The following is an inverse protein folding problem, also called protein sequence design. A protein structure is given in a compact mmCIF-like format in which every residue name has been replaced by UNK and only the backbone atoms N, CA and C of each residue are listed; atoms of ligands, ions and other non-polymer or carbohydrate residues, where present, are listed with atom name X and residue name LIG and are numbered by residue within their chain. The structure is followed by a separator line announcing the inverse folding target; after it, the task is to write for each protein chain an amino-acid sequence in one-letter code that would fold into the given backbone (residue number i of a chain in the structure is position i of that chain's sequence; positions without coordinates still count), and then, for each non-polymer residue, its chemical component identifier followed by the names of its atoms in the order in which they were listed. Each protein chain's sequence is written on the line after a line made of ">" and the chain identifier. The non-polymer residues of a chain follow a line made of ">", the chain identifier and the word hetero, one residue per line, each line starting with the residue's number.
data_IF_637244994711
#
_entry.id   IF_637244994711
#
_cell.length_a   1.000
_cell.length_b   1.000
_cell.length_c   1.000
_cell.angle_alpha   90.00
_cell.angle_beta   90.00
_cell.angle_gamma   90.00
#
_symmetry.space_group_name_H-M   'P 1'
#
loop_
_entity.id
_entity.type
_entity.pdbx_description
1 polymer ?
#
# COMPACT_ATOMS: atom_id res chain seq x y z
N UNK A 1 21.35 -6.53 14.28
CA UNK A 1 19.86 -6.55 13.37
C UNK A 1 20.24 -7.07 12.46
N UNK A 2 19.66 -8.11 11.22
CA UNK A 2 20.61 -8.72 10.13
C UNK A 2 19.46 -8.16 9.07
N UNK A 3 20.73 -7.41 8.26
CA UNK A 3 20.34 -5.96 7.12
C UNK A 3 19.39 -7.07 5.69
N UNK A 4 20.06 -7.94 4.99
CA UNK A 4 19.63 -8.65 4.22
C UNK A 4 18.04 -9.81 4.66
N UNK A 5 17.98 -9.61 6.06
CA UNK A 5 16.75 -9.95 6.50
C UNK A 5 15.79 -8.86 6.36
N UNK A 6 15.64 -7.82 6.79
CA UNK A 6 15.02 -6.95 6.47
C UNK A 6 14.60 -6.50 5.16
N UNK A 7 15.84 -6.90 4.41
CA UNK A 7 15.10 -6.61 2.82
C UNK A 7 14.43 -7.58 2.25
N UNK A 8 14.17 -9.05 2.49
CA UNK A 8 14.08 -9.80 2.20
C UNK A 8 12.26 -10.32 2.35
N UNK A 9 11.96 -9.12 3.26
CA UNK A 9 11.02 -9.16 4.44
C UNK A 9 10.14 -7.91 3.74
N UNK A 10 10.58 -6.83 3.30
CA UNK A 10 10.18 -5.87 1.87
C UNK A 10 9.94 -6.07 0.93
N UNK A 11 10.74 -6.88 0.67
CA UNK A 11 10.41 -7.99 -0.71
C UNK A 11 9.65 -8.61 -0.84
N UNK A 12 9.43 -9.41 -0.11
CA UNK A 12 7.70 -9.93 0.19
C UNK A 12 6.99 -9.26 0.29
N UNK A 13 6.92 -7.97 0.81
CA UNK A 13 5.84 -7.11 1.47
C UNK A 13 5.53 -6.57 -0.09
N UNK A 14 6.39 -6.29 -0.85
CA UNK A 14 6.28 -5.39 -2.21
C UNK A 14 5.81 -6.33 -2.79
N UNK A 15 6.13 -7.38 -3.47
CA UNK A 15 5.59 -8.19 -3.90
C UNK A 15 3.77 -8.96 -3.44
N UNK A 16 3.37 -9.08 -2.57
CA UNK A 16 2.38 -9.22 -1.86
C UNK A 16 1.26 -7.91 -2.68
N UNK A 17 2.37 -6.49 -2.42
CA UNK A 17 1.64 -5.17 -2.63
C UNK A 17 1.46 -5.24 -4.19
N UNK A 18 1.87 -5.73 -4.73
CA UNK A 18 2.12 -6.02 -6.36
C UNK A 18 1.16 -6.97 -6.68
N UNK A 19 1.07 -7.94 -6.40
CA UNK A 19 0.41 -9.51 -6.83
C UNK A 19 -1.11 -9.66 -6.38
N UNK A 20 -1.62 -8.81 -5.37
CA UNK A 20 -2.85 -9.06 -4.50
C UNK A 20 -3.79 -8.67 -5.53
N UNK A 21 -4.87 -9.13 -5.73
CA UNK A 21 -5.71 -8.93 -7.24
C UNK A 21 -7.56 -9.30 -6.17
N UNK A 22 -7.69 -9.73 -5.11
CA UNK A 22 -8.55 -10.49 -4.75
C UNK A 22 -9.07 -9.35 -4.06
N UNK A 23 -10.72 -9.60 -3.60
CA UNK A 23 -11.78 -8.82 -3.29
C UNK A 23 -10.99 -8.86 -1.78
N UNK A 24 -10.47 -7.27 -1.34
CA UNK A 24 -9.61 -6.96 -0.13
C UNK A 24 -8.23 -7.00 -0.25
N UNK A 25 -7.91 -6.68 -1.35
CA UNK A 25 -6.46 -6.49 -2.15
C UNK A 25 -6.14 -5.34 -1.20
N UNK A 26 -6.73 -4.31 -1.02
CA UNK A 26 -5.98 -2.69 -0.72
C UNK A 26 -5.76 -3.18 0.97
N UNK A 27 -6.70 -4.01 1.89
CA UNK A 27 -6.25 -4.73 3.36
C UNK A 27 -5.12 -5.45 2.94
N UNK A 28 -5.15 -6.58 2.40
CA UNK A 28 -3.89 -7.40 2.20
C UNK A 28 -2.72 -6.47 2.18
N UNK A 29 -2.64 -5.87 0.88
CA UNK A 29 -1.53 -5.13 1.06
C UNK A 29 -0.87 -4.15 1.97
N UNK A 30 -1.81 -3.70 2.65
CA UNK A 30 -1.87 -2.63 3.99
C UNK A 30 -1.37 -3.08 4.76
N UNK A 31 -1.31 -4.39 4.94
CA UNK A 31 -1.15 -5.16 6.44
C UNK A 31 0.18 -5.74 5.86
N UNK A 32 0.34 -6.46 5.08
CA UNK A 32 1.60 -6.93 4.43
C UNK A 32 2.79 -5.84 4.64
N UNK A 33 2.54 -4.46 3.88
CA UNK A 33 3.38 -3.77 3.60
C UNK A 33 3.70 -3.10 5.17
N UNK A 34 2.55 -2.56 6.38
CA UNK A 34 2.91 -2.23 7.38
C UNK A 34 3.84 -3.34 8.37
N UNK A 35 3.55 -4.62 7.86
CA UNK A 35 4.71 -5.49 8.51
C UNK A 35 5.72 -5.38 8.19
N UNK A 36 5.96 -5.38 6.85
CA UNK A 36 7.10 -5.37 6.31
C UNK A 36 8.14 -4.13 6.61
N UNK A 37 7.81 -3.34 6.55
CA UNK A 37 7.92 -2.11 6.76
C UNK A 37 8.18 -1.59 8.63
N UNK A 38 7.84 -2.60 9.56
CA UNK A 38 8.16 -2.26 10.76
C UNK A 38 9.30 -2.36 11.10
N UNK A 39 9.92 -3.20 10.89
CA UNK A 39 11.33 -3.68 11.32
C UNK A 39 12.35 -1.92 10.83
N UNK A 40 11.85 -1.44 9.62
CA UNK A 40 12.53 -0.07 9.34
C UNK A 40 12.05 1.11 10.67
N UNK A 41 10.28 1.39 10.41
CA UNK A 41 10.02 2.05 10.96
C UNK A 41 10.58 1.57 12.88
N UNK A 42 11.37 0.68 12.97
CA UNK A 42 11.68 0.43 14.95
C UNK A 42 12.73 1.25 14.64
N UNK A 43 13.83 0.53 14.08
CA UNK A 43 15.18 1.45 13.76
C UNK A 43 14.91 3.04 13.99
N UNK A 44 14.52 3.51 13.03
CA UNK A 44 14.31 5.07 12.91
C UNK A 44 13.25 5.96 13.56
N UNK A 45 11.96 5.49 14.07
CA UNK A 45 11.38 6.17 14.81
C UNK A 45 11.22 5.61 16.23
N UNK A 46 11.76 4.34 16.41
CA UNK A 46 11.89 3.75 17.33
C UNK A 46 10.15 3.25 17.83
N UNK A 47 9.43 2.87 19.31
CA UNK A 47 8.57 1.86 19.58
C UNK A 47 7.09 2.60 18.53
N UNK A 48 7.15 3.87 19.05
CA UNK A 48 6.36 5.56 18.85
C UNK A 48 5.61 4.85 17.35
N UNK A 49 7.08 4.60 16.71
CA UNK A 49 6.62 4.60 14.85
C UNK A 49 5.51 3.24 14.70
N UNK A 50 6.45 2.16 15.32
CA UNK A 50 6.00 0.92 15.21
C UNK A 50 4.20 1.28 15.39
N UNK A 51 3.72 2.01 16.54
CA UNK A 51 2.58 1.79 16.66
C UNK A 51 1.76 2.47 16.12
N UNK A 52 2.18 4.00 15.22
CA UNK A 52 1.76 4.21 14.61
C UNK A 52 1.19 3.04 13.16
N UNK A 53 2.54 3.29 12.22
CA UNK A 53 2.27 2.28 11.61
C UNK A 53 1.43 0.57 11.85
N UNK A 54 1.58 0.15 13.09
CA UNK A 54 0.60 -1.02 13.13
C UNK A 54 -0.80 -0.42 13.18
N UNK A 55 -0.78 0.67 14.20
CA UNK A 55 -2.18 1.07 13.99
C UNK A 55 -3.18 1.33 12.77
N UNK A 56 -2.40 2.13 12.08
CA UNK A 56 -2.67 2.53 11.21
C UNK A 56 -3.05 0.99 10.43
N UNK A 57 -2.90 -0.34 10.10
CA UNK A 57 -3.05 -1.47 9.59
C UNK A 57 -4.09 -2.08 10.11
N UNK A 58 -4.49 -1.56 12.03
CA UNK A 58 -5.96 -2.03 12.67
C UNK A 58 -6.57 -1.07 12.30
N UNK A 59 -6.55 -0.18 12.06
CA UNK A 59 -7.96 1.29 11.50
C UNK A 59 -8.12 0.71 10.73
N UNK A 60 -7.15 0.40 9.29
CA UNK A 60 -7.76 -0.34 7.94
C UNK A 60 -8.88 -1.42 8.67
N UNK A 61 -8.17 -2.58 9.02
CA UNK A 61 -8.94 -3.69 9.67
C UNK A 61 -10.17 -3.32 9.94
N UNK A 62 -10.57 -2.50 10.54
CA UNK A 62 -11.74 -2.04 10.92
C UNK A 62 -12.94 -1.31 10.46
N UNK A 63 -11.50 -0.27 10.22
CA UNK A 63 -12.95 0.63 8.91
C UNK A 63 -13.32 0.22 7.79
N UNK A 64 -12.37 -0.97 6.93
CA UNK A 64 -13.08 -1.21 6.42
C UNK A 64 -14.69 -1.96 6.68
N UNK A 65 -14.68 -3.00 7.93
CA UNK A 65 -16.01 -3.79 7.69
C UNK A 65 -16.92 -2.62 8.17
N UNK A 66 -16.73 -1.86 8.85
CA UNK A 66 -17.34 -0.85 9.13
C UNK A 66 -18.23 0.22 8.39
N UNK A 67 -17.59 0.52 7.43
CA UNK A 67 -17.52 1.41 6.33
C UNK A 67 -18.23 0.31 5.53
N UNK A 68 -18.02 -0.71 5.01
CA UNK A 68 -18.97 -1.51 4.53
C UNK A 68 -20.05 -1.95 4.98
N UNK A 69 -20.25 -1.77 6.28
CA UNK A 69 -22.04 -2.37 6.34
C UNK A 69 -22.55 -0.88 6.58
N UNK A 70 -21.99 0.15 6.70
CA UNK A 70 -22.59 1.15 6.59
C UNK A 70 -23.23 1.77 5.36
N UNK A 71 -22.12 1.33 3.95
CA UNK A 71 -22.21 1.02 2.59
C UNK A 71 -23.54 0.60 2.53
N UNK A 72 -23.35 -1.14 3.04
CA UNK A 72 -24.40 -1.83 2.57
C UNK A 72 -26.14 -1.15 3.14
N UNK A 73 -26.31 -0.42 4.24
CA UNK A 73 -27.44 -0.38 4.88
C UNK A 73 -28.17 0.69 3.57
N UNK A 74 -26.78 2.02 2.66
CA UNK A 74 -27.58 2.74 1.68
C UNK A 74 -28.23 2.31 0.76
N UNK A 75 -28.53 1.06 0.55
CA UNK A 75 -29.33 0.60 -1.07
C UNK A 75 -28.11 0.70 -2.13
N UNK A 76 -29.02 -0.14 -3.23
CA UNK A 76 -28.02 0.25 -4.28
C UNK A 76 -28.03 1.16 -5.29
N UNK A 77 -27.02 1.38 -5.41
CA UNK A 77 -26.71 3.18 -5.95
C UNK A 77 -25.98 3.27 -7.55
N UNK A 78 -25.87 3.55 -8.27
CA UNK A 78 -25.54 3.85 -9.56
C UNK A 78 -24.01 4.45 -8.97
N UNK A 79 -22.75 3.44 -8.98
CA UNK A 79 -21.50 4.13 -8.42
C UNK A 79 -20.51 2.84 -9.41
N UNK A 80 -19.18 3.88 -9.76
CA UNK A 80 -18.09 2.97 -10.38
C UNK A 80 -17.74 1.59 -9.87
N UNK A 81 -17.48 0.74 -10.70
CA UNK A 81 -16.84 -0.87 -10.31
C UNK A 81 -15.73 -1.05 -9.84
N UNK A 82 -15.13 -0.83 -8.70
CA UNK A 82 -13.89 -1.07 -7.87
C UNK A 82 -13.53 -2.14 -8.79
N UNK A 83 -13.53 -3.22 -9.42
CA UNK A 83 -13.33 -4.24 -10.06
C UNK A 83 -13.70 -4.71 -11.28
N UNK A 84 -14.34 -3.38 -11.78
CA UNK A 84 -14.24 -3.35 -13.78
C UNK A 84 -13.46 -2.98 -14.00
N UNK A 85 -12.36 -3.22 -15.08
CA UNK A 85 -11.57 -2.89 -15.83
C UNK A 85 -11.66 -0.89 -16.31
N UNK A 86 -11.41 -0.54 -16.64
CA UNK A 86 -10.80 0.68 -16.72
C UNK A 86 -11.30 0.83 -18.53
N UNK A 87 -10.33 -0.15 -19.00
CA UNK A 87 -10.49 -0.40 -20.76
C UNK A 87 -10.34 -1.73 -20.60
N UNK A 88 -10.73 -2.45 -21.83
CA UNK A 88 -10.05 -3.78 -22.24
C UNK A 88 -8.63 -3.28 -23.21
N UNK A 89 -8.09 -3.80 -22.91
CA UNK A 89 -6.66 -3.81 -23.44
C UNK A 89 -6.06 -4.93 -24.05
N UNK A 90 -5.79 -5.14 -25.13
CA UNK A 90 -5.15 -6.61 -26.21
C UNK A 90 -3.80 -6.23 -26.07
N UNK A 91 -2.98 -5.91 -24.72
CA UNK A 91 -1.35 -6.07 -24.47
C UNK A 91 -0.77 -7.13 -24.88
N UNK A 92 0.22 -7.49 -25.29
CA UNK A 92 1.11 -8.59 -25.37
C UNK A 92 1.76 -9.67 -24.32
N UNK A 93 1.47 -9.01 -23.11
CA UNK A 93 1.68 -9.14 -21.89
C UNK A 93 0.51 -9.26 -20.59
N UNK A 94 -0.09 -9.76 -20.29
CA UNK A 94 -0.92 -10.29 -18.92
C UNK A 94 -0.94 -9.38 -18.28
N UNK A 95 -1.63 -8.84 -17.37
CA UNK A 95 -1.66 -8.32 -16.23
C UNK A 95 -0.70 -8.34 -14.96
N UNK A 96 -0.54 -9.78 -14.75
CA UNK A 96 0.15 -10.68 -13.73
C UNK A 96 1.73 -10.00 -14.84
N UNK A 97 1.88 -10.42 -15.83
CA UNK A 97 3.43 -10.46 -15.81
C UNK A 97 3.88 -8.99 -16.18
N UNK A 98 2.76 -7.48 -16.35
CA UNK A 98 3.56 -6.47 -16.48
C UNK A 98 3.76 -6.04 -14.88
N UNK A 99 3.01 -6.90 -14.30
CA UNK A 99 3.07 -6.22 -12.45
C UNK A 99 4.30 -6.92 -12.04
N UNK A 100 4.76 -7.93 -12.39
CA UNK A 100 6.03 -8.75 -12.22
C UNK A 100 7.49 -8.24 -12.82
N UNK A 101 7.18 -7.78 -14.18
CA UNK A 101 7.82 -6.80 -14.70
C UNK A 101 8.39 -5.26 -13.82
N UNK A 102 7.03 -4.50 -13.82
CA UNK A 102 7.02 -3.62 -12.59
C UNK A 102 7.87 -3.90 -11.49
N UNK A 103 7.66 -5.24 -10.75
CA UNK A 103 8.46 -5.44 -9.47
C UNK A 103 10.00 -5.30 -9.56
N UNK A 104 10.15 -5.81 -10.44
CA UNK A 104 11.82 -5.63 -11.10
C UNK A 104 12.28 -4.61 -11.21
N UNK A 105 11.55 -3.68 -11.79
CA UNK A 105 12.05 -2.89 -12.15
C UNK A 105 11.89 -1.78 -11.02
N UNK A 106 10.59 -1.68 -9.72
CA UNK A 106 11.14 -1.51 -8.83
C UNK A 106 12.11 -1.97 -8.10
N UNK A 107 12.61 -3.23 -8.04
CA UNK A 107 13.87 -3.49 -6.93
C UNK A 107 14.95 -3.25 -7.55
N UNK A 108 15.43 -2.88 -9.40
CA UNK A 108 16.62 -2.57 -9.85
C UNK A 108 16.67 -1.12 -9.20
N UNK A 109 15.44 0.24 -9.33
CA UNK A 109 15.77 1.40 -9.26
C UNK A 109 15.69 1.77 -7.58
N UNK A 110 14.60 0.97 -6.66
CA UNK A 110 15.47 0.86 -5.20
C UNK A 110 16.47 0.66 -4.48
N UNK A 111 17.14 -0.62 -5.12
CA UNK A 111 18.41 -0.72 -4.92
C UNK A 111 19.49 0.58 -5.26
N UNK A 112 18.98 0.93 -6.33
CA UNK A 112 20.06 2.44 -6.88
C UNK A 112 20.07 3.45 -5.77
N UNK A 113 18.65 3.70 -5.20
CA UNK A 113 18.30 5.10 -4.21
C UNK A 113 18.89 4.63 -3.06
N UNK A 114 18.67 3.63 -2.55
CA UNK A 114 19.31 2.97 -1.29
C UNK A 114 21.31 2.82 -1.47
N UNK A 115 21.65 2.75 -2.26
CA UNK A 115 23.34 2.84 -2.66
C UNK A 115 23.72 4.45 -2.95
N UNK A 116 22.89 5.17 -3.87
CA UNK A 116 23.34 6.47 -3.95
C UNK A 116 22.56 7.55 -3.33
N UNK A 117 21.06 7.59 -2.71
CA UNK A 117 20.75 8.71 -2.43
C UNK A 117 21.35 8.95 -0.56
N UNK A 118 21.86 9.91 0.28
CA UNK A 118 22.43 9.93 1.57
C UNK A 118 21.19 10.33 2.12
N UNK A 119 21.16 10.19 3.23
CA UNK A 119 19.60 10.54 4.35
C UNK A 119 20.40 11.10 5.43
N UNK A 120 20.14 12.36 5.44
CA UNK A 120 20.59 13.54 6.70
C UNK A 120 22.03 13.62 6.39
N UNK A 121 22.28 14.41 7.64
CA UNK A 121 23.87 14.87 8.07
C UNK A 121 24.54 13.16 8.95
N UNK A 122 23.88 12.06 8.28
CA UNK A 122 24.65 11.14 9.13
C UNK A 122 24.44 10.28 7.83
N UNK A 123 26.02 9.73 7.09
CA UNK A 123 25.99 9.11 6.02
C UNK A 123 26.20 7.83 6.00
N UNK A 124 25.97 7.10 7.21
CA UNK A 124 26.12 6.13 7.81
C UNK A 124 25.04 4.45 6.94
N UNK A 125 24.25 5.15 6.64
CA UNK A 125 23.17 3.93 6.18
C UNK A 125 22.76 4.08 4.71
N UNK A 126 23.93 3.17 4.33
CA UNK A 126 23.98 2.91 2.85
C UNK A 126 23.14 1.36 2.87
N UNK A 127 22.44 1.04 2.21
CA UNK A 127 21.27 -0.02 2.21
C UNK A 127 19.98 0.00 2.88
N UNK A 128 19.78 0.45 3.97
CA UNK A 128 18.68 0.52 4.75
C UNK A 128 17.83 1.42 4.18
N UNK A 129 18.08 2.20 3.33
CA UNK A 129 16.52 3.10 2.48
C UNK A 129 15.65 1.91 1.54
N UNK A 130 16.83 0.58 0.97
CA UNK A 130 15.93 -0.28 0.37
C UNK A 130 14.73 -0.78 0.43
N UNK A 131 14.56 -0.87 2.17
CA UNK A 131 12.90 -1.65 1.90
C UNK A 131 11.70 -0.35 1.80
N UNK A 132 11.97 1.10 2.02
CA UNK A 132 11.20 2.12 1.82
C UNK A 132 11.08 2.69 0.18
N UNK A 133 12.25 2.65 -0.44
CA UNK A 133 12.66 2.55 -1.34
C UNK A 133 11.55 2.11 -2.72
N UNK A 134 11.60 0.42 -2.06
CA UNK A 134 11.30 -0.72 -2.81
C UNK A 134 9.81 -0.62 -2.54
N UNK A 135 9.55 -0.34 -1.33
CA UNK A 135 8.12 -0.65 -1.29
C UNK A 135 7.31 0.66 -1.65
N UNK A 136 7.53 1.97 -1.86
CA UNK A 136 7.56 3.06 -2.83
C UNK A 136 7.17 2.96 -4.40
N UNK A 137 8.49 2.73 -4.91
CA UNK A 137 8.09 1.93 -6.11
C UNK A 137 7.08 1.03 -6.74
N UNK A 138 7.24 0.04 -6.10
CA UNK A 138 5.78 -0.82 -5.95
C UNK A 138 4.80 -0.31 -6.14
N UNK A 139 4.32 0.63 -4.83
CA UNK A 139 3.38 1.46 -4.76
C UNK A 139 2.85 2.63 -6.22
N UNK A 140 4.35 3.22 -6.59
CA UNK A 140 4.02 3.98 -7.90
C UNK A 140 3.28 3.13 -8.97
N UNK A 141 4.12 2.08 -9.47
CA UNK A 141 4.00 1.25 -10.55
C UNK A 141 2.23 0.79 -10.40
N UNK A 142 1.86 0.42 -9.35
CA UNK A 142 0.58 -0.02 -8.96
C UNK A 142 -0.42 0.85 -9.21
N UNK A 143 0.51 2.32 -9.04
CA UNK A 143 -0.69 3.39 -9.60
C UNK A 143 -0.97 3.45 -11.28
N UNK A 144 0.51 3.26 -11.94
CA UNK A 144 0.16 3.74 -13.29
C UNK A 144 0.03 2.28 -14.38
N UNK A 145 -0.09 1.08 -13.23
CA UNK A 145 -0.62 -0.10 -14.20
C UNK A 145 -1.96 0.04 -13.51
N UNK A 146 -2.61 0.72 -12.93
CA UNK A 146 -4.11 0.96 -12.37
C UNK A 146 -4.63 0.20 -13.20
N UNK A 147 -5.50 -0.93 -13.27
CA UNK A 147 -6.30 -1.06 -14.46
C UNK A 147 -8.08 -0.85 -13.67
N UNK A 148 -8.00 -1.00 -12.44
CA UNK A 148 -9.13 -0.78 -11.67
C UNK A 148 -9.56 0.15 -10.41
N UNK A 149 -10.40 0.56 -9.91
CA UNK A 149 -9.99 1.63 -8.88
C UNK A 149 -9.70 0.61 -7.29
N UNK A 150 -9.38 -0.52 -7.41
CA UNK A 150 -8.47 -1.55 -6.36
C UNK A 150 -7.54 -1.21 -6.57
N UNK A 151 -7.28 -1.17 -7.85
CA UNK A 151 -5.53 -1.67 -7.81
C UNK A 151 -4.99 0.10 -7.84
N UNK A 152 -6.17 1.49 -8.00
CA UNK A 152 -5.49 2.70 -7.70
C UNK A 152 -5.56 2.83 -6.20
N UNK A 153 -6.25 2.23 -5.60
CA UNK A 153 -6.13 2.35 -4.25
C UNK A 153 -5.39 1.74 -3.51
N UNK A 154 -4.95 0.15 -4.07
CA UNK A 154 -3.78 -0.37 -3.57
C UNK A 154 -2.04 0.28 -3.64
N UNK A 155 -1.99 1.04 -4.86
CA UNK A 155 -0.92 2.43 -4.91
C UNK A 155 -0.72 3.08 -4.21
N UNK A 156 -2.21 3.93 -4.02
CA UNK A 156 -2.18 5.17 -3.08
C UNK A 156 -2.00 4.51 -1.85
N UNK A 157 -2.35 4.07 -1.01
CA UNK A 157 -2.42 3.02 0.43
C UNK A 157 -0.73 2.43 0.61
N UNK A 158 -0.03 1.42 -0.57
CA UNK A 158 1.13 1.42 -0.29
C UNK A 158 2.37 2.51 -0.45
N UNK A 159 1.77 3.20 -1.58
CA UNK A 159 2.46 4.95 -1.75
C UNK A 159 2.58 5.25 -0.32
N UNK A 160 1.41 5.82 0.66
CA UNK A 160 1.48 6.72 1.18
C UNK A 160 2.20 5.88 2.58
N UNK A 161 2.33 4.88 2.72
CA UNK A 161 2.71 4.35 4.10
C UNK A 161 4.19 4.33 3.73
N UNK A 162 4.72 3.87 2.71
CA UNK A 162 6.10 4.08 2.24
C UNK A 162 6.99 5.27 2.82
N UNK A 163 5.82 6.51 2.02
CA UNK A 163 6.04 7.80 2.15
C UNK A 163 6.25 8.31 3.84
N UNK A 164 5.13 7.58 4.39
CA UNK A 164 5.60 7.92 5.40
C UNK A 164 6.32 6.94 6.45
N UNK A 165 6.89 6.33 6.78
CA UNK A 165 7.82 5.46 7.06
C UNK A 165 9.40 6.15 5.93
N UNK A 166 9.30 6.69 4.92
CA UNK A 166 10.15 8.04 4.58
C UNK A 166 10.10 9.11 5.59
N UNK A 167 9.45 9.17 6.07
CA UNK A 167 9.31 10.84 6.86
C UNK A 167 10.12 10.51 7.88
N UNK A 168 9.61 9.61 8.48
CA UNK A 168 10.41 8.91 9.81
C UNK A 168 12.19 8.85 9.60
N UNK A 169 12.57 8.57 8.67
CA UNK A 169 13.86 8.15 8.25
C UNK A 169 14.72 9.67 7.97
N UNK A 170 14.09 10.88 7.11
CA UNK A 170 14.72 12.16 7.06
C UNK A 170 15.39 12.49 8.27
N UNK A 171 14.61 12.79 9.51
CA UNK A 171 14.77 13.21 10.69
C UNK A 171 15.00 14.51 10.76
N UNK A 172 13.63 15.56 11.82
CA UNK A 172 13.67 16.85 11.40
C UNK A 172 12.80 17.31 12.77
N UNK A 173 12.41 17.76 13.00
CA UNK A 173 11.37 18.57 13.89
C UNK A 173 9.89 17.73 13.88
N UNK A 174 9.44 16.89 14.68
CA UNK A 174 8.33 16.41 15.00
C UNK A 174 8.06 15.61 13.52
N UNK A 175 8.71 14.25 13.17
CA UNK A 175 8.33 13.20 12.24
C UNK A 175 7.01 12.25 12.06
N UNK A 176 6.98 12.03 13.27
CA UNK A 176 5.65 11.61 14.07
C UNK A 176 4.32 12.06 13.63
N UNK A 177 3.99 13.06 13.76
CA UNK A 177 3.07 13.58 13.51
C UNK A 177 2.61 13.48 11.80
N UNK A 178 3.80 14.26 11.49
CA UNK A 178 3.74 13.73 9.37
C UNK A 178 3.71 12.90 8.85
N UNK A 179 4.21 11.57 9.58
CA UNK A 179 3.92 10.26 9.27
C UNK A 179 2.71 9.62 9.17
N UNK A 180 2.42 9.68 10.84
CA UNK A 180 0.80 9.53 11.29
C UNK A 180 -0.51 9.98 9.87
N UNK A 181 0.00 11.23 9.53
CA UNK A 181 -1.32 11.79 9.08
C UNK A 181 -1.20 11.58 7.17
N UNK A 182 0.32 10.97 6.74
CA UNK A 182 0.49 10.34 5.23
C UNK A 182 -0.11 8.77 5.29
N UNK A 183 0.31 8.10 6.67
CA UNK A 183 -0.10 6.81 7.16
C UNK A 183 -1.28 6.27 6.62
N UNK A 184 -2.02 7.64 7.94
CA UNK A 184 -3.81 7.33 7.77
C UNK A 184 -4.24 7.60 6.69
N UNK A 185 -3.72 7.81 5.47
CA UNK A 185 -4.44 7.79 3.74
C UNK A 185 -4.71 5.83 3.96
N UNK A 186 -4.17 4.90 4.07
CA UNK A 186 -4.02 3.74 4.04
C UNK A 186 -5.40 3.03 4.06
N UNK A 187 -5.69 3.42 5.49
CA UNK A 187 -7.49 2.94 6.34
C UNK A 187 -8.71 4.06 5.90
N UNK A 188 -8.05 5.37 5.25
CA UNK A 188 -9.13 5.88 4.12
C UNK A 188 -9.11 4.93 2.65
N UNK A 189 -8.28 4.78 2.22
CA UNK A 189 -8.04 3.92 0.66
C UNK A 189 -9.58 2.30 0.68
N UNK A 190 -8.73 1.89 1.80
CA UNK A 190 -9.77 0.60 1.99
C UNK A 190 -11.08 0.81 2.56
N UNK A 191 -11.31 2.40 3.48
CA UNK A 191 -12.71 2.28 3.35
C UNK A 191 -13.32 2.56 2.45
N UNK A 192 -13.07 3.45 1.53
CA UNK A 192 -13.73 3.69 0.53
C UNK A 192 -13.89 2.57 -0.56
N UNK A 193 -12.98 2.04 -1.03
CA UNK A 193 -12.55 0.16 -1.25
C UNK A 193 -14.03 -0.77 -0.63
N UNK A 194 -14.35 -0.71 0.53
CA UNK A 194 -15.39 -1.55 1.03
C UNK A 194 -16.62 -0.82 1.16
N UNK A 195 -16.37 0.22 1.34
CA UNK A 195 -17.90 1.50 0.99
C UNK A 195 -18.60 1.12 -0.62
N UNK A 196 -17.61 0.88 -1.93
CA UNK A 196 -17.71 1.24 -2.73
C UNK A 196 -18.89 -0.10 -3.23
N UNK A 197 -17.65 -1.10 -2.38
CA UNK A 197 -18.13 -2.25 -2.98
C UNK A 197 -19.32 -3.11 -2.09
N UNK A 198 -19.89 -2.17 -0.83
CA UNK A 198 -20.45 -2.62 -0.22
C UNK A 198 -22.34 -2.08 -0.70
N UNK A 199 -22.33 -1.14 -1.29
CA UNK A 199 -23.30 -0.46 -2.00
C UNK A 199 -23.94 -1.71 -3.30
N UNK A 200 -22.81 -1.82 -4.05
CA UNK A 200 -23.67 -3.04 -5.08
C UNK A 200 -23.94 -4.34 -4.43
N UNK A 201 -23.70 -5.09 -3.26
CA UNK A 201 -24.17 -6.24 -3.17
C UNK A 201 -25.88 -5.82 -2.83
N UNK A 202 -26.65 -5.16 -2.81
CA UNK A 202 -27.95 -4.91 -2.65
C UNK A 202 -28.57 -4.99 -4.43
N UNK A 203 -27.62 -4.78 -5.16
CA UNK A 203 -28.26 -5.25 -6.67
C UNK A 203 -28.72 -6.69 -6.83
N UNK A 204 -27.46 -7.32 -6.51
CA UNK A 204 -27.23 -9.06 -6.74
C UNK A 204 -28.28 -9.90 -6.30
N UNK A 205 -28.89 -9.20 -5.25
CA UNK A 205 -30.53 -10.04 -4.49
C UNK A 205 -31.88 -9.77 -5.29
N UNK A 206 -31.87 -9.02 -6.04
CA UNK A 206 -33.14 -9.13 -6.92
C UNK A 206 -32.69 -10.49 -8.48
N UNK A 207 -33.03 -11.20 -7.94
CA UNK A 207 -34.11 -12.27 -9.11
C UNK A 207 -35.12 -11.37 -9.79
N UNK A 208 -34.72 -11.18 -11.32
CA UNK A 208 -35.45 -11.07 -12.11
C UNK A 208 -36.35 -11.90 -12.27
N UNK A 209 -37.59 -11.56 -12.60
CA UNK A 209 -38.79 -13.03 -12.44
C UNK A 209 -39.23 -13.67 -13.62
#
# INVERSE_FOLDING_TARGET
>A
MNQPLLDLIAFVAGAVAVLVDRRRAVLAASIAVALGLAPAAALYGGGGAVVVLLGAGAAAAVAGPLVGAVGARGGPGDGLDPLRPVGAHEGLFGPRSVRVAGCAVALVAGSWVSFNVPVGSIAAVQGALFPVAFIFLCGVLRLFLARNLTDLAVGVAVTAVAVGVGWLLRGGSDPLPAAAGVIAIAPVAVAMEAWLAARRRGDARVPTP
#
